data_IF_380276414351
#
_entry.id   IF_380276414351
#
_cell.length_a   1.000
_cell.length_b   1.000
_cell.length_c   1.000
_cell.angle_alpha   90.00
_cell.angle_beta   90.00
_cell.angle_gamma   90.00
#
_symmetry.space_group_name_H-M   'P 1'
#
loop_
_entity.id
_entity.type
_entity.pdbx_description
1 polymer ?
#
# COMPACT_ATOMS: atom_id res chain seq x y z
N UNK A 1 -21.96 42.80 4.55
CA UNK A 1 -20.65 41.87 4.88
C UNK A 1 -20.68 40.34 4.77
N UNK A 2 -21.72 39.65 5.03
CA UNK A 2 -22.19 37.77 4.88
C UNK A 2 -21.69 37.60 3.72
N UNK A 3 -21.83 37.98 2.60
CA UNK A 3 -21.65 37.80 1.07
C UNK A 3 -20.11 37.95 1.43
N UNK A 4 -18.82 38.54 1.69
CA UNK A 4 -17.64 38.42 1.68
C UNK A 4 -16.90 37.24 2.56
N UNK A 5 -17.50 37.35 4.04
CA UNK A 5 -17.11 36.19 4.39
C UNK A 5 -17.12 34.35 3.64
N UNK A 6 -18.40 34.36 3.25
CA UNK A 6 -18.98 33.66 2.58
C UNK A 6 -18.15 33.00 1.35
N UNK A 7 -17.79 33.81 0.53
CA UNK A 7 -16.37 34.26 -0.79
C UNK A 7 -15.23 33.88 -0.32
N UNK A 8 -14.77 34.40 1.12
CA UNK A 8 -13.28 33.90 1.55
C UNK A 8 -13.80 32.57 1.95
N UNK A 9 -14.52 32.22 2.94
CA UNK A 9 -14.41 30.80 3.34
C UNK A 9 -14.55 29.90 2.27
N UNK A 10 -15.07 29.91 1.08
CA UNK A 10 -15.07 28.87 -0.30
C UNK A 10 -14.01 29.38 -0.84
N UNK A 11 -12.78 30.07 -0.95
CA UNK A 11 -11.63 30.52 -1.47
C UNK A 11 -10.52 29.64 -0.85
N UNK A 12 -10.69 29.97 1.06
CA UNK A 12 -9.38 29.14 1.77
C UNK A 12 -10.05 27.65 1.52
N UNK A 13 -11.24 27.32 1.20
CA UNK A 13 -11.42 26.05 0.67
C UNK A 13 -11.06 25.34 -0.29
N UNK A 14 -10.71 26.10 -1.31
CA UNK A 14 -9.85 26.01 -2.78
C UNK A 14 -8.75 25.48 -3.20
N UNK A 15 -8.16 26.82 -2.03
CA UNK A 15 -6.87 27.18 -2.05
C UNK A 15 -6.21 25.69 -0.90
N UNK A 16 -7.02 25.42 0.19
CA UNK A 16 -6.46 24.25 0.85
C UNK A 16 -6.79 23.02 0.11
N UNK A 17 -7.39 23.06 -1.07
CA UNK A 17 -7.82 21.70 -2.19
C UNK A 17 -6.47 21.89 -3.33
N UNK A 18 -6.49 23.37 -3.64
CA UNK A 18 -5.48 22.97 -4.42
C UNK A 18 -3.87 23.29 -4.02
N UNK A 19 -3.52 23.84 -3.10
CA UNK A 19 -1.94 24.10 -2.24
C UNK A 19 -1.69 22.59 -2.27
N UNK A 20 -1.90 21.31 -1.82
CA UNK A 20 -1.85 20.00 -1.65
C UNK A 20 -1.77 19.02 -2.85
N UNK A 21 -2.13 19.63 -4.18
CA UNK A 21 -1.78 18.62 -5.27
C UNK A 21 -0.15 18.59 -6.09
N UNK A 22 0.48 18.61 -5.76
CA UNK A 22 1.84 18.01 -5.92
C UNK A 22 1.68 17.45 -6.72
N UNK A 23 1.26 16.88 -8.14
CA UNK A 23 1.17 15.77 -8.98
C UNK A 23 2.55 15.56 -9.06
N UNK A 24 3.46 14.40 -8.79
CA UNK A 24 4.34 14.45 -8.90
C UNK A 24 4.49 13.98 -10.70
N UNK A 25 5.26 14.45 -10.95
CA UNK A 25 5.69 14.08 -12.47
C UNK A 25 5.94 12.44 -12.61
N UNK A 26 5.70 11.29 -13.74
CA UNK A 26 6.43 10.09 -14.04
C UNK A 26 7.62 10.02 -13.63
N UNK A 27 8.45 10.86 -13.54
CA UNK A 27 9.56 10.72 -13.42
C UNK A 27 10.32 10.64 -12.08
N UNK A 28 9.54 11.47 -10.75
CA UNK A 28 9.59 11.48 -9.58
C UNK A 28 8.77 10.03 -9.01
N UNK A 29 7.57 9.41 -9.42
CA UNK A 29 7.53 8.47 -8.95
C UNK A 29 8.32 7.14 -9.54
N UNK A 30 8.65 7.12 -11.26
CA UNK A 30 9.75 6.44 -11.45
C UNK A 30 10.93 6.21 -10.62
N UNK A 31 11.29 7.25 -10.50
CA UNK A 31 12.50 7.64 -9.21
C UNK A 31 12.14 6.98 -7.52
N UNK A 32 11.00 7.12 -7.24
CA UNK A 32 10.62 6.61 -5.74
C UNK A 32 10.26 5.07 -5.55
N UNK A 33 9.71 5.07 -6.72
CA UNK A 33 9.31 3.67 -6.96
C UNK A 33 10.79 2.04 -7.00
N UNK A 34 11.41 2.86 -7.98
CA UNK A 34 12.88 2.26 -8.65
C UNK A 34 13.84 2.37 -6.93
N UNK A 35 14.00 3.26 -5.98
CA UNK A 35 14.71 3.35 -5.31
C UNK A 35 14.20 2.77 -3.89
N UNK A 36 13.97 1.40 -4.46
CA UNK A 36 13.62 0.20 -3.11
C UNK A 36 15.04 -0.48 -2.53
N UNK A 37 14.66 -0.16 -1.25
CA UNK A 37 16.27 -0.53 -0.83
C UNK A 37 16.32 -2.72 -0.39
N UNK A 38 17.53 -2.99 -0.47
CA UNK A 38 17.54 -4.41 -0.52
C UNK A 38 16.95 -4.81 0.90
N UNK A 39 17.45 -4.28 1.69
CA UNK A 39 17.49 -4.68 3.12
C UNK A 39 15.77 -4.05 3.56
N UNK A 40 14.94 -4.87 4.06
CA UNK A 40 13.92 -4.64 4.30
C UNK A 40 13.62 -4.29 6.28
N UNK A 41 15.02 -4.43 6.79
CA UNK A 41 15.18 -4.24 7.73
C UNK A 41 16.01 -2.67 8.56
N UNK A 42 16.32 -2.29 6.85
CA UNK A 42 17.32 -0.33 7.15
C UNK A 42 16.40 0.52 7.44
N UNK A 43 16.84 1.49 7.55
CA UNK A 43 16.33 3.21 8.31
C UNK A 43 15.72 3.31 6.74
N UNK A 44 16.18 3.26 5.71
CA UNK A 44 16.27 3.71 4.30
C UNK A 44 14.94 2.90 3.49
N UNK A 45 14.55 1.29 4.20
CA UNK A 45 13.68 1.16 3.86
C UNK A 45 12.18 1.35 4.10
N UNK A 46 12.34 1.77 6.14
CA UNK A 46 11.07 2.62 6.45
C UNK A 46 10.78 3.96 5.80
N UNK A 47 12.07 4.69 5.43
CA UNK A 47 11.61 5.81 4.76
C UNK A 47 10.83 6.04 3.79
N UNK A 48 11.85 4.84 2.84
CA UNK A 48 10.89 4.62 1.64
C UNK A 48 9.59 4.30 1.72
N UNK A 49 8.89 3.70 2.51
CA UNK A 49 7.66 2.82 3.18
C UNK A 49 6.59 4.59 3.38
N UNK A 50 7.30 4.77 4.25
CA UNK A 50 6.75 6.46 4.81
C UNK A 50 6.75 7.09 3.30
N UNK A 51 7.65 7.15 2.29
CA UNK A 51 7.05 8.02 1.51
C UNK A 51 5.53 7.46 0.34
N UNK A 52 6.08 5.71 0.04
CA UNK A 52 5.16 5.49 -0.93
C UNK A 52 3.51 5.15 -0.23
N UNK A 53 3.20 5.03 1.45
CA UNK A 53 2.47 4.76 2.04
C UNK A 53 1.97 6.57 2.00
N UNK A 54 2.46 7.59 1.96
CA UNK A 54 2.22 8.79 2.01
C UNK A 54 1.66 9.35 0.72
N UNK A 55 2.26 8.46 -0.69
CA UNK A 55 1.96 9.04 -1.79
C UNK A 55 0.55 9.34 -2.37
N UNK A 56 -0.21 10.11 -2.73
CA UNK A 56 -1.37 10.17 -3.13
C UNK A 56 -1.55 9.30 -4.61
N UNK A 57 -2.65 8.85 -4.68
CA UNK A 57 -2.81 8.28 -6.09
C UNK A 57 -1.62 6.75 -6.35
N UNK A 58 -0.53 6.82 -6.13
CA UNK A 58 0.52 6.54 -6.17
C UNK A 58 0.36 4.89 -6.88
N UNK A 59 -0.87 4.10 -6.52
CA UNK A 59 -1.08 2.86 -7.11
C UNK A 59 -1.61 2.93 -8.11
N UNK A 60 -2.77 4.08 -8.88
CA UNK A 60 -2.44 4.07 -10.26
C UNK A 60 -1.02 4.54 -10.86
N UNK A 61 -0.27 5.38 -10.22
CA UNK A 61 0.90 5.22 -11.02
C UNK A 61 1.25 4.24 -11.28
N UNK A 62 1.57 3.26 -10.16
CA UNK A 62 2.63 2.20 -10.55
C UNK A 62 2.05 0.84 -11.46
N UNK A 63 0.79 1.01 -11.46
CA UNK A 63 -0.20 0.24 -12.64
C UNK A 63 0.52 0.57 -13.78
N UNK A 64 0.65 2.48 -14.26
CA UNK A 64 0.69 2.72 -15.30
C UNK A 64 2.39 2.12 -15.51
N UNK A 65 3.27 2.41 -14.16
CA UNK A 65 4.82 2.21 -14.65
C UNK A 65 4.23 0.53 -14.79
N UNK A 66 4.25 0.01 -14.24
CA UNK A 66 3.94 -1.73 -14.88
C UNK A 66 3.50 -2.10 -16.26
N UNK A 67 2.48 -1.56 -16.99
CA UNK A 67 1.98 -1.82 -17.95
C UNK A 67 3.09 -1.30 -19.13
N UNK A 68 3.59 0.10 -18.73
CA UNK A 68 4.84 0.61 -19.97
C UNK A 68 5.81 0.07 -19.47
N UNK A 69 6.39 -1.14 -18.88
CA UNK A 69 7.88 -1.05 -18.55
C UNK A 69 8.19 -2.71 -19.30
N UNK A 70 9.48 -2.12 -19.86
CA UNK A 70 10.06 -3.29 -21.04
C UNK A 70 11.32 -4.30 -20.38
N UNK A 71 11.75 -3.73 -19.07
CA UNK A 71 12.71 -4.42 -18.34
C UNK A 71 11.81 -5.46 -17.18
N UNK A 72 11.81 -6.32 -17.09
CA UNK A 72 11.19 -7.41 -16.25
C UNK A 72 12.06 -7.07 -15.13
N UNK A 73 13.01 -6.65 -14.82
CA UNK A 73 13.82 -6.38 -13.58
C UNK A 73 13.17 -5.12 -13.02
N UNK A 74 12.62 -4.83 -13.43
CA UNK A 74 11.51 -3.43 -13.05
C UNK A 74 10.67 -3.52 -12.10
N UNK A 75 10.26 -4.99 -12.53
CA UNK A 75 8.36 -5.17 -11.67
C UNK A 75 8.62 -5.66 -10.87
N UNK A 76 9.86 -5.89 -9.87
CA UNK A 76 9.95 -6.19 -8.53
C UNK A 76 10.07 -4.89 -7.67
N UNK A 77 10.10 -4.39 -7.92
CA UNK A 77 10.03 -3.02 -7.56
C UNK A 77 8.67 -2.34 -7.48
N UNK A 78 8.28 -2.53 -8.44
CA UNK A 78 6.99 -2.17 -8.96
C UNK A 78 5.42 -2.70 -7.95
N UNK A 79 6.09 -3.91 -8.05
CA UNK A 79 4.85 -5.19 -6.94
C UNK A 79 5.70 -4.97 -5.27
N UNK A 80 6.22 -4.60 -5.01
CA UNK A 80 6.98 -4.21 -3.78
C UNK A 80 6.25 -2.84 -3.63
N UNK A 81 6.21 -2.22 -4.33
CA UNK A 81 5.74 -0.53 -3.55
C UNK A 81 4.09 -0.80 -3.23
N UNK A 82 3.63 -1.77 -4.59
CA UNK A 82 2.33 -1.71 -4.18
C UNK A 82 1.76 -2.57 -3.02
N UNK A 83 2.70 -3.77 -2.95
CA UNK A 83 2.27 -4.36 -1.58
C UNK A 83 2.49 -3.59 -0.28
N UNK A 84 3.82 -2.36 -0.35
CA UNK A 84 3.62 -1.43 0.73
C UNK A 84 2.70 -1.02 1.00
N UNK A 85 2.03 -0.27 -0.23
CA UNK A 85 1.04 0.71 -0.19
C UNK A 85 -0.30 0.02 0.76
N UNK A 86 -0.65 -1.32 0.05
CA UNK A 86 -1.73 -1.64 0.76
C UNK A 86 -3.37 -1.44 0.23
N UNK A 87 -3.42 -0.51 -0.96
CA UNK A 87 -4.93 0.31 -1.18
C UNK A 87 -5.00 -0.04 -2.86
N UNK A 88 -4.07 -0.87 -3.17
CA UNK A 88 -5.25 -1.87 -4.63
C UNK A 88 -6.63 -1.77 -4.63
N UNK A 89 -6.61 -0.98 -5.77
CA UNK A 89 -8.24 -1.33 -5.28
C UNK A 89 -8.97 -2.31 -5.83
N UNK A 90 -10.02 -3.15 -5.37
CA UNK A 90 -9.96 -4.67 -5.92
C UNK A 90 -10.52 -5.12 -7.27
N UNK A 91 -11.05 -4.18 -8.00
CA UNK A 91 -11.07 -3.95 -9.02
C UNK A 91 -9.88 -4.32 -10.34
N UNK A 92 -8.94 -3.29 -9.52
CA UNK A 92 -7.88 -3.32 -10.62
C UNK A 92 -7.02 -4.61 -9.88
N UNK A 93 -6.83 -5.56 -9.14
CA UNK A 93 -5.98 -6.40 -8.75
C UNK A 93 -6.84 -7.91 -9.32
N UNK A 94 -8.29 -7.81 -9.75
CA UNK A 94 -8.99 -8.64 -10.05
C UNK A 94 -8.71 -8.51 -12.01
N UNK A 95 -8.31 -7.68 -12.57
CA UNK A 95 -7.69 -7.12 -13.70
C UNK A 95 -6.38 -7.67 -13.74
N UNK A 96 -5.60 -7.75 -12.40
CA UNK A 96 -3.93 -8.44 -13.07
C UNK A 96 -4.52 -9.61 -12.70
N UNK A 97 -4.88 -10.14 -11.90
CA UNK A 97 -5.02 -11.73 -11.76
C UNK A 97 -5.71 -12.64 -13.05
N UNK A 98 -6.53 -11.74 -13.70
CA UNK A 98 -7.30 -12.15 -15.10
C UNK A 98 -5.79 -12.56 -15.92
N UNK A 99 -4.80 -11.22 -16.38
CA UNK A 99 -4.15 -11.22 -16.81
C UNK A 99 -2.98 -12.36 -16.60
N UNK A 100 -2.46 -13.14 -15.44
CA UNK A 100 -1.92 -13.51 -14.83
C UNK A 100 -2.04 -15.01 -15.43
N UNK A 101 -3.23 -14.83 -14.72
CA UNK A 101 -4.26 -16.38 -15.42
C UNK A 101 -4.30 -16.99 -17.05
N UNK A 102 -4.39 -15.61 -17.30
CA UNK A 102 -4.28 -15.64 -19.23
C UNK A 102 -2.87 -16.03 -19.31
N UNK A 103 -1.53 -15.74 -18.92
CA UNK A 103 -0.49 -16.38 -18.95
C UNK A 103 -0.52 -17.46 -18.72
N UNK A 104 -0.97 -18.00 -17.48
CA UNK A 104 -0.75 -19.31 -16.73
C UNK A 104 -1.25 -20.27 -17.75
N UNK A 105 -2.55 -20.48 -18.45
CA UNK A 105 -3.34 -21.11 -18.87
C UNK A 105 -2.78 -21.05 -20.58
N UNK A 106 -2.51 -19.94 -20.83
CA UNK A 106 -1.58 -19.91 -22.47
C UNK A 106 -1.23 -21.28 -23.09
N UNK A 107 -1.39 -21.58 -24.52
CA UNK A 107 -1.19 -23.01 -24.76
C UNK A 107 0.54 -22.57 -25.24
N UNK A 108 0.76 -21.94 -25.28
CA UNK A 108 2.52 -20.89 -25.46
C UNK A 108 3.43 -21.19 -24.08
N UNK A 109 4.09 -21.36 -24.26
CA UNK A 109 4.81 -21.47 -23.08
C UNK A 109 5.30 -19.62 -22.47
N UNK A 110 5.15 -19.86 -21.59
CA UNK A 110 5.27 -17.94 -21.38
C UNK A 110 6.52 -17.52 -21.03
N UNK A 111 7.13 -16.26 -21.47
CA UNK A 111 8.30 -15.92 -21.70
C UNK A 111 9.19 -15.60 -20.02
N UNK A 112 9.99 -15.06 -20.28
CA UNK A 112 10.92 -14.73 -18.69
C UNK A 112 10.19 -13.47 -18.84
N UNK A 113 9.85 -12.47 -18.79
CA UNK A 113 9.34 -11.18 -18.34
C UNK A 113 7.31 -11.89 -17.91
N UNK A 114 6.59 -12.24 -19.24
CA UNK A 114 5.72 -12.45 -18.45
C UNK A 114 5.20 -13.94 -17.85
N UNK A 115 6.44 -14.76 -17.07
CA UNK A 115 6.56 -15.34 -15.93
C UNK A 115 6.79 -14.65 -14.57
N UNK A 116 7.90 -13.72 -14.61
CA UNK A 116 8.40 -12.95 -13.98
C UNK A 116 6.35 -11.63 -13.70
N UNK A 117 6.27 -11.17 -14.38
CA UNK A 117 4.82 -10.63 -14.12
C UNK A 117 3.89 -11.27 -13.63
N UNK A 118 3.42 -12.76 -13.83
CA UNK A 118 2.30 -12.99 -13.39
C UNK A 118 2.84 -13.52 -11.99
N UNK A 119 3.87 -14.14 -11.44
CA UNK A 119 4.56 -14.65 -10.62
C UNK A 119 4.29 -13.04 -9.42
N UNK A 120 4.98 -12.05 -10.15
CA UNK A 120 4.45 -10.70 -9.16
C UNK A 120 3.22 -10.71 -8.85
N UNK A 121 2.14 -10.88 -9.65
CA UNK A 121 0.67 -10.49 -9.24
C UNK A 121 0.29 -11.54 -8.46
N UNK A 122 0.64 -13.02 -8.56
CA UNK A 122 0.22 -13.75 -7.35
C UNK A 122 0.83 -13.13 -5.71
N UNK A 123 1.70 -12.95 -6.25
CA UNK A 123 2.83 -12.55 -4.76
C UNK A 123 1.65 -11.53 -4.20
N UNK A 124 1.11 -10.42 -4.99
CA UNK A 124 0.28 -9.22 -4.10
C UNK A 124 -0.73 -9.90 -3.24
N UNK A 125 -1.51 -11.05 -3.38
CA UNK A 125 -2.19 -11.84 -2.78
C UNK A 125 -1.38 -12.30 -1.50
N UNK A 126 -0.24 -12.12 -1.37
CA UNK A 126 0.20 -12.29 0.05
C UNK A 126 -0.29 -11.17 1.27
N UNK A 127 -0.32 -9.48 0.25
CA UNK A 127 -1.03 -8.72 1.54
C UNK A 127 -2.37 -8.31 1.02
N UNK A 128 -3.16 -9.29 0.21
CA UNK A 128 -4.06 -8.73 0.31
C UNK A 128 -5.63 -10.41 0.54
N UNK A 129 -5.12 -10.84 1.98
CA UNK A 129 -5.87 -11.86 2.48
C UNK A 129 -7.46 -11.88 2.43
N UNK A 130 -8.13 -13.12 1.47
CA UNK A 130 -9.34 -12.75 1.00
C UNK A 130 -10.07 -14.18 1.09
N UNK A 131 -10.98 -14.66 1.27
CA UNK A 131 -11.59 -16.10 0.88
C UNK A 131 -11.82 -15.78 -0.93
N UNK A 132 -12.10 -14.88 -1.72
CA UNK A 132 -12.10 -15.05 -2.85
C UNK A 132 -10.74 -15.00 -3.63
N UNK A 133 -9.43 -14.75 -2.95
CA UNK A 133 -8.08 -14.88 -3.18
C UNK A 133 -8.10 -16.26 -2.86
N UNK A 134 -8.41 -16.89 -1.96
CA UNK A 134 -8.28 -17.82 -2.03
C UNK A 134 -8.58 -18.85 -2.65
N UNK A 135 -9.73 -18.97 -3.30
CA UNK A 135 -10.24 -20.43 -4.07
C UNK A 135 -9.53 -19.68 -5.13
N UNK A 136 -9.49 -18.50 -6.04
CA UNK A 136 -8.15 -18.11 -7.08
C UNK A 136 -7.03 -19.22 -6.71
N UNK A 137 -6.43 -18.68 -5.47
CA UNK A 137 -5.19 -19.84 -5.73
C UNK A 137 -5.27 -20.74 -5.59
N UNK A 138 -6.27 -21.72 -5.05
CA UNK A 138 -6.61 -23.19 -4.89
C UNK A 138 -6.83 -23.62 -6.00
N UNK A 139 -7.24 -22.92 -6.96
CA UNK A 139 -7.73 -23.10 -8.40
C UNK A 139 -6.52 -23.28 -8.94
N UNK A 140 -5.44 -22.55 -8.94
CA UNK A 140 -4.40 -22.45 -9.85
C UNK A 140 -2.66 -23.21 -9.30
N UNK A 141 -3.29 -23.38 -7.93
CA UNK A 141 -2.37 -24.04 -7.33
C UNK A 141 -1.37 -25.49 -8.27
N UNK A 142 -2.33 -25.85 -9.32
CA UNK A 142 -1.34 -27.33 -9.64
C UNK A 142 -0.68 -26.56 -10.81
N UNK A 143 -0.83 -25.47 -11.17
CA UNK A 143 0.06 -24.78 -12.50
C UNK A 143 1.27 -25.43 -13.02
N UNK A 144 1.72 -25.38 -13.89
CA UNK A 144 2.36 -25.68 -14.24
C UNK A 144 4.20 -25.48 -14.41
N UNK A 145 3.92 -24.12 -14.38
CA UNK A 145 5.24 -23.37 -13.98
C UNK A 145 5.67 -23.53 -12.62
N UNK A 146 7.04 -23.31 -11.85
CA UNK A 146 6.89 -23.45 -10.70
C UNK A 146 7.42 -22.89 -10.06
N UNK A 147 7.85 -21.13 -10.77
CA UNK A 147 7.79 -19.89 -10.14
C UNK A 147 6.39 -19.71 -10.06
N UNK A 148 5.30 -19.77 -10.61
CA UNK A 148 3.73 -19.32 -9.91
C UNK A 148 3.71 -20.12 -9.32
N UNK A 149 4.16 -21.09 -9.07
CA UNK A 149 3.40 -22.36 -8.36
C UNK A 149 4.17 -21.97 -6.67
N UNK A 150 5.22 -21.18 -6.54
CA UNK A 150 6.00 -21.06 -5.42
C UNK A 150 5.14 -19.83 -4.82
N UNK A 151 4.83 -18.57 -5.72
CA UNK A 151 4.09 -17.36 -5.72
C UNK A 151 2.88 -17.99 -4.75
N UNK A 152 2.41 -18.51 -5.00
CA UNK A 152 1.00 -19.41 -4.86
C UNK A 152 0.94 -19.79 -3.46
N UNK A 153 1.82 -21.21 -3.71
CA UNK A 153 2.09 -21.68 -2.25
C UNK A 153 2.11 -20.44 -0.96
N UNK A 154 3.01 -19.31 -1.98
CA UNK A 154 3.68 -18.47 -0.40
C UNK A 154 1.76 -17.49 0.28
N UNK A 155 1.42 -17.19 -1.18
CA UNK A 155 0.52 -16.36 -0.83
C UNK A 155 -0.76 -17.55 0.03
N UNK A 156 -1.04 -18.62 0.09
CA UNK A 156 -2.28 -19.32 0.62
C UNK A 156 -0.96 -19.68 2.00
N UNK A 157 0.16 -19.87 2.11
CA UNK A 157 0.23 -19.89 3.74
C UNK A 157 0.39 -18.84 4.30
N UNK A 158 0.34 -17.47 3.46
CA UNK A 158 0.28 -16.14 4.28
C UNK A 158 -1.24 -15.98 4.70
N UNK A 159 -2.33 -16.50 3.71
CA UNK A 159 -3.93 -16.29 3.99
C UNK A 159 -4.07 -17.46 5.26
N UNK A 160 -3.17 -18.76 5.02
CA UNK A 160 -3.39 -19.52 6.68
C UNK A 160 -5.09 -19.72 7.09
N UNK A 161 -5.51 -20.33 6.25
CA UNK A 161 -6.91 -20.79 6.39
C UNK A 161 -7.00 -22.20 5.87
N UNK A 162 -7.86 -23.07 6.68
CA UNK A 162 -7.86 -24.56 6.94
C UNK A 162 -8.23 -24.82 5.73
N UNK A 163 -8.65 -23.84 4.93
CA UNK A 163 -9.53 -24.92 3.45
C UNK A 163 -8.08 -24.86 2.47
N UNK A 164 -7.06 -24.27 2.74
CA UNK A 164 -5.61 -24.60 1.76
C UNK A 164 -4.96 -25.73 2.22
N UNK A 165 -5.28 -26.12 3.49
CA UNK A 165 -4.42 -27.31 4.21
C UNK A 165 -3.76 -28.40 3.59
N UNK A 166 -5.15 -29.28 2.90
CA UNK A 166 -4.80 -30.33 2.29
C UNK A 166 -4.19 -30.23 1.13
N UNK A 167 -4.47 -29.25 0.33
CA UNK A 167 -3.27 -29.51 -1.15
C UNK A 167 -2.30 -28.82 -0.74
N UNK A 168 -2.09 -27.89 0.35
CA UNK A 168 -0.23 -27.78 1.19
C UNK A 168 0.32 -29.07 1.31
N UNK A 169 -0.19 -29.96 2.06
CA UNK A 169 0.49 -31.10 2.58
C UNK A 169 0.34 -32.22 1.47
N UNK A 170 -0.65 -31.86 0.49
CA UNK A 170 -0.18 -32.85 -0.65
C UNK A 170 0.86 -32.21 -1.26
N UNK A 171 1.29 -31.26 -1.88
CA UNK A 171 2.61 -30.79 -2.12
C UNK A 171 3.65 -30.84 -1.48
N UNK A 172 3.38 -30.93 -0.30
CA UNK A 172 4.38 -30.66 0.11
C UNK A 172 5.21 -32.65 0.77
N UNK A 173 3.81 -33.63 0.45
CA UNK A 173 4.13 -34.92 0.51
C UNK A 173 4.38 -35.48 -0.59
N UNK A 174 3.98 -34.78 -2.15
CA UNK A 174 4.49 -35.36 -3.51
C UNK A 174 6.19 -34.58 -3.60
N UNK A 175 6.60 -33.69 -2.78
CA UNK A 175 7.94 -33.30 -3.60
C UNK A 175 9.23 -33.97 -2.36
N UNK A 176 8.85 -34.35 -1.39
CA UNK A 176 9.40 -35.20 -0.26
C UNK A 176 10.42 -36.44 -0.81
N UNK A 177 10.46 -37.10 -2.55
CA UNK A 177 11.24 -38.08 -2.41
C UNK A 177 12.54 -37.76 -3.16
N UNK A 178 12.86 -37.00 -3.70
CA UNK A 178 13.94 -36.63 -4.78
C UNK A 178 15.09 -36.17 -3.93
N UNK A 179 14.63 -34.33 -3.81
CA UNK A 179 15.90 -33.33 -3.30
C UNK A 179 15.15 -32.57 -2.33
N UNK A 180 15.69 -31.97 -0.41
CA UNK A 180 15.75 -30.82 -0.17
C UNK A 180 14.74 -31.45 1.06
N UNK A 181 15.56 -31.36 2.21
CA UNK A 181 14.67 -31.98 3.40
C UNK A 181 14.66 -30.38 3.92
N UNK A 182 15.63 -29.50 3.68
CA UNK A 182 15.60 -28.15 4.67
C UNK A 182 14.62 -27.08 3.85
N UNK A 183 14.67 -26.64 2.87
CA UNK A 183 13.46 -25.99 2.31
C UNK A 183 11.75 -26.57 2.50
N UNK A 184 11.90 -27.32 2.71
CA UNK A 184 10.69 -28.48 3.17
C UNK A 184 10.34 -28.16 4.32
N UNK A 185 11.51 -28.07 5.13
CA UNK A 185 10.99 -27.95 6.67
C UNK A 185 10.34 -26.38 7.34
N UNK A 186 11.34 -25.26 6.31
CA UNK A 186 10.97 -24.10 6.30
C UNK A 186 9.78 -23.88 6.00
N UNK A 187 9.50 -24.17 4.87
CA UNK A 187 7.83 -23.41 4.71
C UNK A 187 6.97 -24.22 5.17
N UNK A 188 6.47 -25.63 5.46
CA UNK A 188 5.91 -26.39 6.49
C UNK A 188 6.00 -25.76 7.91
N UNK A 189 6.72 -25.72 7.93
CA UNK A 189 6.99 -24.99 9.72
C UNK A 189 6.70 -23.48 9.68
N UNK A 190 6.51 -22.70 9.01
CA UNK A 190 5.94 -21.16 8.55
C UNK A 190 4.36 -21.26 8.19
N UNK A 191 3.99 -21.95 7.67
CA UNK A 191 2.63 -23.04 6.96
C UNK A 191 1.72 -22.89 8.44
N UNK A 192 2.61 -24.13 9.43
CA UNK A 192 1.86 -24.20 10.77
C UNK A 192 1.65 -23.49 11.54
N UNK A 193 2.86 -22.25 11.35
CA UNK A 193 2.94 -21.04 12.70
C UNK A 193 2.03 -20.02 12.50
N UNK A 194 1.87 -19.85 10.94
CA UNK A 194 1.05 -18.72 10.61
C UNK A 194 -0.69 -19.19 10.93
N UNK A 195 -0.88 -20.69 10.44
CA UNK A 195 -1.83 -20.86 10.69
C UNK A 195 -2.20 -21.08 12.42
N UNK A 196 -1.10 -21.56 13.03
CA UNK A 196 -1.73 -21.64 14.84
C UNK A 196 -1.65 -20.06 15.07
N UNK A 197 -1.17 -18.80 14.67
CA UNK A 197 -1.41 -17.51 14.92
C UNK A 197 -2.53 -16.97 14.58
N UNK A 198 -3.37 -18.18 13.32
CA UNK A 198 -4.44 -17.39 13.04
C UNK A 198 -5.75 -18.12 14.24
N UNK A 199 -5.74 -19.13 14.58
CA UNK A 199 -6.34 -20.04 15.45
C UNK A 199 -6.37 -19.10 16.76
N UNK A 200 -5.37 -18.46 17.56
CA UNK A 200 -4.87 -17.81 18.56
C UNK A 200 -5.99 -16.64 18.50
N UNK A 201 -5.88 -15.76 17.23
CA UNK A 201 -6.55 -14.64 17.27
C UNK A 201 -7.88 -14.64 17.02
N UNK A 202 -8.54 -15.70 16.57
CA UNK A 202 -10.08 -16.38 16.21
C UNK A 202 -10.50 -16.75 18.18
N UNK A 203 -9.72 -17.50 18.56
CA UNK A 203 -10.25 -17.71 19.75
C UNK A 203 -9.63 -16.74 20.85
N UNK A 204 -9.12 -15.55 20.88
CA UNK A 204 -8.96 -14.03 21.32
C UNK A 204 -10.30 -13.16 21.40
N UNK A 205 -11.08 -13.21 19.82
CA UNK A 205 -12.05 -12.67 19.27
C UNK A 205 -13.07 -12.81 20.01
N UNK A 206 -13.15 -14.03 20.18
CA UNK A 206 -13.87 -14.80 20.86
C UNK A 206 -14.66 -15.23 21.62
N UNK A 207 -13.38 -14.44 22.49
CA UNK A 207 -13.73 -14.57 24.29
C UNK A 207 -13.82 -12.66 24.94
N UNK A 208 -14.16 -12.28 23.93
CA UNK A 208 -14.32 -10.68 24.06
C UNK A 208 -15.57 -10.41 23.76
N UNK A 209 -16.41 -11.72 23.27
CA UNK A 209 -18.16 -11.22 23.02
C UNK A 209 -19.05 -12.08 23.96
N UNK A 210 -18.67 -12.21 25.24
CA UNK A 210 -19.56 -12.53 26.52
C UNK A 210 -19.61 -11.63 27.14
N UNK A 211 -20.40 -10.48 26.71
CA UNK A 211 -20.87 -9.67 28.38
C UNK A 211 -21.16 -10.19 29.60
N UNK A 212 -20.43 -10.10 30.52
CA UNK A 212 -21.02 -10.27 31.44
C UNK A 212 -20.72 -9.04 32.49
N UNK A 213 -21.75 -8.24 32.97
CA UNK A 213 -22.29 -7.45 33.94
C UNK A 213 -21.01 -7.28 34.58
N UNK A 214 -21.00 -5.86 35.63
CA UNK A 214 -20.41 -5.49 36.87
C UNK A 214 -19.39 -5.97 36.97
N UNK A 215 -18.40 -4.73 36.95
CA UNK A 215 -17.72 -4.02 38.29
C UNK A 215 -17.34 -2.99 37.63
N UNK A 216 -18.16 -1.93 38.91
CA UNK A 216 -18.02 -0.80 39.39
C UNK A 216 -16.35 -0.95 40.39
N UNK A 217 -15.58 -0.05 39.52
CA UNK A 217 -14.95 1.03 40.52
C UNK A 217 -13.37 1.32 40.24
N UNK A 218 -13.43 3.19 40.24
CA UNK A 218 -12.38 3.94 39.35
C UNK A 218 -10.65 3.16 40.09
N UNK A 219 -10.01 3.05 39.25
CA UNK A 219 -8.64 2.68 39.62
C UNK A 219 -7.95 4.37 39.26
N UNK A 220 -7.01 5.06 39.61
CA UNK A 220 -6.29 6.09 38.93
C UNK A 220 -4.81 5.51 39.15
N UNK A 221 -4.29 5.72 37.90
CA UNK A 221 -2.82 5.66 37.78
C UNK A 221 -2.61 6.90 36.61
N UNK A 222 -2.14 7.88 37.69
CA UNK A 222 -1.02 8.84 36.86
C UNK A 222 0.35 8.45 36.21
N UNK A 223 0.85 8.67 35.24
CA UNK A 223 2.28 8.20 34.13
C UNK A 223 2.16 9.96 34.23
N UNK A 224 3.27 10.88 34.99
CA UNK A 224 3.99 11.46 34.41
C UNK A 224 5.19 10.75 33.73
N UNK A 225 5.00 11.56 32.55
CA UNK A 225 6.12 12.07 31.02
C UNK A 225 6.09 13.49 31.01
N UNK A 226 7.77 13.44 31.65
CA UNK A 226 8.46 14.57 31.34
C UNK A 226 8.92 14.53 29.51
N UNK A 227 8.50 15.28 28.95
CA UNK A 227 9.04 16.38 27.54
C UNK A 227 10.25 17.25 27.61
N UNK A 228 10.92 16.97 27.61
CA UNK A 228 12.13 17.96 26.78
C UNK A 228 11.75 18.30 25.74
N UNK A 229 11.42 19.48 24.97
CA UNK A 229 11.59 20.47 23.98
C UNK A 229 12.66 20.99 23.58
N UNK A 230 13.38 20.33 22.60
CA UNK A 230 14.38 20.67 21.72
C UNK A 230 13.57 21.29 20.27
N UNK A 231 14.21 23.03 20.02
CA UNK A 231 13.20 23.83 19.33
C UNK A 231 14.49 23.98 18.29
N UNK A 232 14.06 23.47 17.15
CA UNK A 232 14.54 23.91 15.85
C UNK A 232 13.80 24.03 14.38
N UNK A 233 12.84 24.61 14.41
CA UNK A 233 12.13 25.08 13.32
C UNK A 233 11.53 26.79 12.94
N UNK A 234 12.24 26.91 12.39
CA UNK A 234 11.76 28.70 12.25
C UNK A 234 12.54 29.03 11.08
N UNK A 235 12.47 28.33 9.95
CA UNK A 235 12.35 28.94 8.26
C UNK A 235 11.41 28.72 7.50
N UNK A 236 10.73 28.51 7.62
CA UNK A 236 9.52 28.24 6.68
C UNK A 236 7.91 28.80 6.91
N UNK A 237 7.89 29.29 8.43
CA UNK A 237 6.87 29.88 8.77
C UNK A 237 6.98 31.59 8.25
N UNK A 238 8.32 32.05 7.74
CA UNK A 238 8.54 33.17 7.17
C UNK A 238 8.07 33.48 5.57
N UNK A 239 8.91 32.54 5.15
CA UNK A 239 8.04 32.58 3.81
C UNK A 239 6.30 32.60 3.40
N UNK A 240 5.94 31.89 4.07
CA UNK A 240 4.09 32.03 3.68
C UNK A 240 3.72 33.41 3.82
N UNK A 241 4.35 33.96 5.00
CA UNK A 241 3.85 35.13 5.07
C UNK A 241 3.99 36.26 3.82
N UNK A 242 5.47 35.88 3.57
CA UNK A 242 5.46 36.72 2.33
C UNK A 242 4.64 36.85 1.02
N UNK A 243 4.60 35.39 0.93
CA UNK A 243 3.27 35.22 -0.50
C UNK A 243 2.31 36.10 -0.10
N UNK A 244 1.85 36.07 1.35
CA UNK A 244 0.21 37.06 1.37
C UNK A 244 -0.11 38.22 1.66
N UNK A 245 1.28 38.53 2.09
CA UNK A 245 1.55 39.87 2.11
C UNK A 245 1.60 40.37 0.27
N UNK A 246 2.25 40.01 -0.26
CA UNK A 246 1.91 40.00 -1.64
C UNK A 246 0.98 40.06 -2.15
N UNK A 247 -0.12 39.11 -2.19
CA UNK A 247 -1.23 38.81 -2.70
C UNK A 247 -2.28 40.00 -2.00
N UNK A 248 -2.38 40.65 -0.74
CA UNK A 248 -3.17 41.06 -0.07
C UNK A 248 -2.84 42.92 -1.03
N UNK A 249 -1.57 43.03 -0.85
CA UNK A 249 -0.91 44.33 -1.84
C UNK A 249 -1.48 44.46 -3.60
N UNK A 250 -1.29 43.23 -4.07
CA UNK A 250 -2.23 43.47 -5.03
C UNK A 250 -3.56 43.61 -5.25
N UNK A 251 -4.45 42.94 -4.40
CA UNK A 251 -5.86 42.74 -3.89
C UNK A 251 -6.27 44.50 -3.70
N UNK A 252 -5.53 45.28 -3.11
CA UNK A 252 -5.63 46.61 -2.27
C UNK A 252 -5.45 47.62 -3.71
N UNK A 253 -4.00 47.24 -4.66
CA UNK A 253 -3.87 48.08 -5.94
C UNK A 253 -4.88 47.97 -6.80
N UNK A 254 -5.31 46.71 -6.43
CA UNK A 254 -6.54 46.56 -7.85
C UNK A 254 -7.57 47.34 -7.78
N UNK A 255 -7.90 47.04 -6.63
CA UNK A 255 -9.46 48.06 -5.72
C UNK A 255 -8.99 49.25 -5.72
N UNK A 256 -7.83 49.76 -5.84
CA UNK A 256 -7.75 51.47 -5.81
C UNK A 256 -8.02 51.93 -7.14
N UNK A 257 -7.20 51.48 -7.96
CA UNK A 257 -8.04 51.33 -9.20
C UNK A 257 -9.23 51.39 -9.97
N UNK A 258 -9.55 50.35 -9.74
CA UNK A 258 -11.28 50.14 -9.66
C UNK A 258 -11.66 51.08 -9.04
N UNK A 259 -11.57 52.14 -8.14
CA UNK A 259 -11.91 52.68 -7.63
C UNK A 259 -12.15 54.63 -8.18
N UNK A 260 -10.73 54.37 -8.40
CA UNK A 260 -10.24 55.38 -9.53
C UNK A 260 -10.88 55.76 -10.65
N UNK A 261 -11.58 54.52 -11.64
CA UNK A 261 -11.76 54.71 -12.56
C UNK A 261 -13.56 55.17 -12.32
N UNK A 262 -13.90 54.56 -11.77
CA UNK A 262 -15.59 55.19 -10.97
C UNK A 262 -15.72 56.82 -10.89
N UNK A 263 -15.03 57.25 -10.74
CA UNK A 263 -14.99 59.15 -10.68
C UNK A 263 -14.72 59.67 -11.77
N UNK A 264 -14.46 59.32 -12.95
CA UNK A 264 -14.37 59.40 -13.98
C UNK A 264 -15.65 59.42 -15.20
N UNK A 265 -16.74 58.82 -15.08
CA UNK A 265 -18.00 58.37 -15.61
C UNK A 265 -18.83 59.64 -14.49
#
# INVERSE_FOLDING_TARGET
MKLLLIIISIYSFLLANISYAEEHSDLDIKKLVYSTPDDESSEEYYSWVEKIKTARSISQDILKLLKNEENWELFYHSFSALRVRGDLALRDLEKLLDEAISIADSPKAPTMSEKIYASGIFSLLEGYPSETNEEILLKYFDCHDGSFRTSIINALGSIGTEKCLPKLKQFIDAHTTEHGADTHANLTSVIYEKIEQREQRKNRGDARKTPNSDITTPRQQETNYVSQKDETESSTAQSKFIVLAMALVLIFVGYKFLAKSRKRQ
#
